data_IF_355199796267
#
_entry.id   IF_355199796267
#
_cell.length_a   1.000
_cell.length_b   1.000
_cell.length_c   1.000
_cell.angle_alpha   90.00
_cell.angle_beta   90.00
_cell.angle_gamma   90.00
#
_symmetry.space_group_name_H-M   'P 1'
#
loop_
_entity.id
_entity.type
_entity.pdbx_description
1 polymer ?
#
# COMPACT_ATOMS: atom_id res chain seq x y z
N UNK A 1 15.12 19.00 -30.57
CA UNK A 1 13.86 17.85 -30.17
C UNK A 1 14.87 16.79 -29.25
N UNK A 2 14.48 16.80 -27.77
CA UNK A 2 14.97 15.97 -27.03
C UNK A 2 15.15 14.69 -27.57
N UNK A 3 15.90 13.42 -27.78
CA UNK A 3 15.75 12.40 -28.12
C UNK A 3 14.78 11.89 -27.03
N UNK A 4 13.03 11.13 -27.79
CA UNK A 4 12.43 10.41 -27.15
C UNK A 4 13.67 8.78 -26.61
N UNK A 5 13.19 8.63 -25.47
CA UNK A 5 13.88 7.99 -25.34
C UNK A 5 13.40 6.45 -25.69
N UNK A 6 14.51 5.33 -26.43
CA UNK A 6 14.09 4.10 -26.80
C UNK A 6 13.44 3.23 -25.81
N UNK A 7 12.09 3.41 -25.42
CA UNK A 7 11.39 2.37 -24.23
C UNK A 7 11.63 0.88 -24.63
N UNK A 8 12.52 0.40 -24.10
CA UNK A 8 13.10 -1.14 -24.39
C UNK A 8 13.10 -1.39 -23.00
N UNK A 9 12.32 -1.32 -22.04
CA UNK A 9 12.53 -1.91 -20.48
C UNK A 9 10.65 -2.87 -20.48
N UNK A 10 10.78 -4.72 -20.66
CA UNK A 10 10.02 -4.90 -20.46
C UNK A 10 9.29 -4.88 -19.15
N UNK A 11 8.34 -4.37 -18.95
CA UNK A 11 7.53 -4.26 -17.44
C UNK A 11 6.89 -5.43 -16.78
N UNK A 12 8.00 -6.54 -16.42
CA UNK A 12 7.52 -7.37 -15.82
C UNK A 12 7.73 -7.95 -14.59
N UNK A 13 6.52 -8.85 -13.98
CA UNK A 13 6.15 -8.51 -12.36
C UNK A 13 7.14 -8.59 -11.42
N UNK A 14 8.63 -9.07 -11.38
CA UNK A 14 10.05 -9.11 -11.16
C UNK A 14 10.40 -7.96 -11.37
N UNK A 15 10.49 -7.21 -12.41
CA UNK A 15 11.11 -5.50 -12.54
C UNK A 15 9.95 -5.08 -11.74
N UNK A 16 8.90 -5.10 -11.15
CA UNK A 16 8.20 -4.44 -10.75
C UNK A 16 8.37 -4.67 -9.01
N UNK A 17 8.45 -6.28 -8.83
CA UNK A 17 9.11 -6.52 -7.00
C UNK A 17 10.33 -5.79 -6.74
N UNK A 18 11.17 -5.51 -7.72
CA UNK A 18 12.70 -5.02 -7.87
C UNK A 18 12.64 -3.95 -7.54
N UNK A 19 11.79 -2.75 -8.06
CA UNK A 19 11.51 -1.19 -8.05
C UNK A 19 10.50 -0.77 -6.93
N UNK A 20 9.76 -1.68 -6.13
CA UNK A 20 9.26 -0.97 -5.48
C UNK A 20 9.89 -0.09 -3.95
N UNK A 21 9.27 0.76 -3.88
CA UNK A 21 7.74 1.46 -4.03
C UNK A 21 7.73 2.20 -5.15
N UNK A 22 6.63 2.65 -5.64
CA UNK A 22 6.29 3.34 -6.76
C UNK A 22 5.50 4.97 -6.19
N UNK A 23 6.33 5.73 -6.84
CA UNK A 23 5.24 7.11 -6.62
C UNK A 23 3.97 7.29 -7.96
N UNK A 24 4.34 6.94 -8.61
CA UNK A 24 3.32 6.42 -9.57
C UNK A 24 2.65 5.47 -10.17
N UNK A 25 1.51 4.71 -10.58
CA UNK A 25 1.23 3.85 -10.86
C UNK A 25 2.00 3.49 -12.29
N UNK A 26 2.54 2.15 -12.70
CA UNK A 26 2.99 1.90 -13.91
C UNK A 26 1.96 1.64 -15.36
N UNK A 27 1.10 3.26 -15.59
CA UNK A 27 -0.13 3.03 -16.05
C UNK A 27 -0.13 1.84 -17.39
N UNK A 28 1.02 1.87 -17.71
CA UNK A 28 1.31 0.67 -19.47
C UNK A 28 0.93 -0.96 -19.07
N UNK A 29 0.84 -1.22 -18.00
CA UNK A 29 0.68 -2.48 -17.24
C UNK A 29 -0.95 -2.65 -17.60
N UNK A 30 -1.87 -1.83 -17.26
CA UNK A 30 -3.23 -2.08 -17.29
C UNK A 30 -3.87 -2.38 -18.52
N UNK A 31 -3.20 -1.46 -19.42
CA UNK A 31 -3.41 -1.88 -21.00
C UNK A 31 -3.34 -3.29 -21.45
N UNK A 32 -2.35 -3.86 -21.08
CA UNK A 32 -1.33 -5.06 -21.15
C UNK A 32 -1.74 -5.95 -20.81
N UNK A 33 -2.78 -5.65 -19.62
CA UNK A 33 -3.55 -6.95 -18.68
C UNK A 33 -4.59 -7.84 -19.07
N UNK A 34 -5.59 -6.55 -19.48
CA UNK A 34 -6.42 -7.10 -19.95
C UNK A 34 -6.86 -8.16 -21.29
N UNK A 35 -5.51 -7.85 -21.93
CA UNK A 35 -5.40 -9.04 -22.68
C UNK A 35 -4.67 -10.43 -22.55
N UNK A 36 -4.58 -10.35 -21.45
CA UNK A 36 -3.74 -11.91 -20.56
C UNK A 36 -5.17 -12.24 -20.20
N UNK A 37 -5.99 -13.22 -21.09
CA UNK A 37 -7.33 -13.93 -20.14
C UNK A 37 -6.21 -15.09 -19.44
N UNK A 38 -6.74 -15.11 -17.64
CA UNK A 38 -6.24 -16.54 -17.45
C UNK A 38 -5.68 -16.25 -16.42
N UNK A 39 -4.54 -15.14 -16.19
CA UNK A 39 -3.42 -14.82 -15.07
C UNK A 39 -4.24 -13.55 -14.38
N UNK A 40 -3.33 -13.68 -13.05
CA UNK A 40 -3.29 -13.00 -11.99
C UNK A 40 -3.35 -11.68 -12.05
N UNK A 41 -4.17 -10.45 -12.35
CA UNK A 41 -3.73 -9.14 -12.28
C UNK A 41 -3.19 -8.68 -11.26
N UNK A 42 -1.95 -7.49 -11.10
CA UNK A 42 -1.38 -7.34 -9.95
C UNK A 42 -2.61 -6.63 -9.33
N UNK A 43 -2.15 -6.62 -8.46
CA UNK A 43 -3.05 -5.68 -6.61
C UNK A 43 -1.95 -5.00 -6.72
N UNK A 44 -2.54 -3.79 -6.60
CA UNK A 44 -1.28 -2.58 -6.00
C UNK A 44 -2.22 -1.86 -4.40
N UNK A 45 -1.46 -1.54 -4.08
CA UNK A 45 -2.15 -0.55 -2.74
C UNK A 45 -1.26 0.34 -2.36
N UNK A 46 -1.80 1.80 -2.37
CA UNK A 46 -1.71 2.97 -1.93
C UNK A 46 -1.78 2.94 0.03
N UNK A 47 -0.53 3.40 0.77
CA UNK A 47 -0.29 3.60 1.71
C UNK A 47 0.95 3.72 2.54
N UNK A 48 1.30 3.39 3.74
CA UNK A 48 2.27 3.22 4.38
C UNK A 48 3.18 2.36 4.59
N UNK A 49 4.85 2.05 4.29
CA UNK A 49 5.86 0.73 4.53
C UNK A 49 6.48 1.21 5.27
N UNK A 50 6.23 0.82 6.60
CA UNK A 50 7.09 0.89 8.15
C UNK A 50 8.42 0.20 8.17
N UNK A 51 9.39 0.44 7.94
CA UNK A 51 11.15 -0.45 7.54
C UNK A 51 11.23 -0.84 8.51
N UNK A 52 11.71 -1.75 9.18
CA UNK A 52 12.41 -2.18 10.22
C UNK A 52 13.93 -2.19 10.07
N UNK A 53 14.32 -1.28 11.45
CA UNK A 53 15.89 -1.03 11.72
C UNK A 53 16.75 -1.90 11.31
N UNK A 54 16.27 -3.45 11.89
CA UNK A 54 16.77 -5.11 11.99
C UNK A 54 15.60 -5.97 11.60
N UNK A 55 16.88 -7.22 11.46
CA UNK A 55 15.47 -8.52 11.35
C UNK A 55 14.60 -8.87 12.03
N UNK A 56 14.51 -7.98 13.67
CA UNK A 56 13.66 -7.87 14.56
C UNK A 56 12.51 -7.31 14.66
N UNK A 57 11.36 -7.81 14.49
CA UNK A 57 10.03 -6.94 14.53
C UNK A 57 9.34 -6.46 16.44
N UNK A 58 10.08 -6.96 17.27
CA UNK A 58 9.59 -6.90 18.73
C UNK A 58 9.71 -4.95 18.96
N UNK A 59 10.47 -4.11 18.19
CA UNK A 59 10.64 -2.99 18.74
C UNK A 59 9.61 -1.97 17.87
N UNK A 60 9.13 -2.76 16.92
CA UNK A 60 8.04 -2.41 16.11
C UNK A 60 6.27 -2.64 16.90
N UNK A 61 6.53 -3.71 17.46
CA UNK A 61 5.43 -4.11 18.36
C UNK A 61 5.34 -3.45 19.67
N UNK A 62 6.47 -3.47 20.10
CA UNK A 62 6.60 -2.97 21.14
C UNK A 62 6.39 -1.05 20.99
N UNK A 63 6.26 -0.22 19.64
CA UNK A 63 6.02 1.01 19.20
C UNK A 63 4.47 0.96 19.08
N UNK A 64 3.95 0.15 18.32
CA UNK A 64 2.81 -0.21 18.01
C UNK A 64 1.84 -0.16 19.77
N UNK A 65 1.94 -1.52 20.30
CA UNK A 65 1.94 -1.30 22.07
C UNK A 65 1.74 0.32 22.70
N UNK A 66 2.97 1.40 22.40
CA UNK A 66 2.87 2.17 23.21
C UNK A 66 1.88 3.30 22.28
N UNK A 67 1.75 2.88 20.78
CA UNK A 67 0.96 3.84 20.18
C UNK A 67 -0.77 3.68 21.05
N UNK A 68 -1.06 2.21 20.94
CA UNK A 68 -2.29 2.31 21.35
C UNK A 68 -2.48 2.38 22.59
N UNK A 69 -1.74 2.52 23.58
CA UNK A 69 -1.72 3.25 24.81
C UNK A 69 -2.26 5.00 24.96
N UNK A 70 -2.00 5.30 23.66
CA UNK A 70 -2.05 6.76 23.87
C UNK A 70 -3.39 7.16 23.10
N UNK A 71 -4.54 6.20 22.53
CA UNK A 71 -5.33 6.33 21.79
C UNK A 71 -6.58 7.14 23.22
N UNK A 72 -7.46 7.81 22.75
CA UNK A 72 -8.25 8.52 23.59
C UNK A 72 -9.22 7.64 24.17
N UNK A 73 -9.57 7.00 23.36
CA UNK A 73 -10.58 5.83 23.33
C UNK A 73 -10.33 4.47 24.48
N UNK A 74 -10.82 4.61 25.67
CA UNK A 74 -10.72 3.69 26.48
C UNK A 74 -10.69 1.47 25.67
N UNK A 75 -11.91 1.80 24.94
CA UNK A 75 -12.12 0.73 23.68
C UNK A 75 -10.99 0.03 23.33
N UNK A 76 -10.71 0.96 22.74
CA UNK A 76 -9.52 0.81 21.87
C UNK A 76 -7.84 0.79 22.46
N UNK A 77 -7.83 1.05 23.84
CA UNK A 77 -6.62 0.98 24.47
C UNK A 77 -6.79 -0.41 24.94
N UNK A 78 -8.16 -1.57 25.04
CA UNK A 78 -8.22 -2.66 25.90
C UNK A 78 -7.28 -3.54 24.84
N UNK A 79 -6.32 -3.96 25.27
CA UNK A 79 -5.64 -5.40 24.85
C UNK A 79 -6.31 -6.52 24.45
N UNK A 80 -7.27 -6.71 25.34
CA UNK A 80 -8.38 -8.06 25.20
C UNK A 80 -9.88 -8.04 24.29
N UNK A 81 -9.78 -6.85 23.17
CA UNK A 81 -10.65 -6.92 22.62
C UNK A 81 -9.80 -6.32 21.34
N UNK A 82 -8.63 -5.51 21.14
CA UNK A 82 -7.80 -4.86 19.80
C UNK A 82 -6.31 -5.16 20.09
N UNK A 83 -5.93 -5.66 19.05
CA UNK A 83 -4.90 -5.72 18.47
C UNK A 83 -3.97 -4.82 18.28
N UNK A 84 -3.29 -4.20 19.04
CA UNK A 84 -2.66 -2.78 18.71
C UNK A 84 -2.66 -2.17 17.78
N UNK A 85 -2.31 -2.83 16.86
CA UNK A 85 -2.75 -2.09 15.22
C UNK A 85 -4.09 -2.02 14.97
N UNK A 86 -4.74 -3.20 15.43
CA UNK A 86 -6.33 -3.25 14.71
C UNK A 86 -6.91 -1.84 15.61
N UNK A 87 -6.49 -1.50 16.61
CA UNK A 87 -6.89 -0.44 17.69
C UNK A 87 -6.58 0.99 16.75
N UNK A 88 -5.22 1.16 16.53
CA UNK A 88 -4.59 2.16 15.30
C UNK A 88 -5.32 2.50 14.33
N UNK A 89 -5.81 1.75 13.57
CA UNK A 89 -6.49 1.16 12.14
C UNK A 89 -7.78 1.81 12.50
N UNK A 90 -8.52 1.43 13.70
CA UNK A 90 -10.13 1.90 14.27
C UNK A 90 -9.99 3.34 14.23
N UNK A 91 -8.71 3.76 14.86
CA UNK A 91 -8.69 5.19 15.22
C UNK A 91 -8.45 5.86 13.92
N UNK A 92 -7.91 5.68 12.90
CA UNK A 92 -7.81 6.41 11.94
C UNK A 92 -9.08 6.19 10.97
N UNK A 93 -9.38 5.56 10.97
CA UNK A 93 -10.77 5.01 10.69
C UNK A 93 -11.98 6.14 10.98
N UNK A 94 -12.17 5.66 12.53
CA UNK A 94 -12.93 6.70 13.21
C UNK A 94 -12.30 8.73 12.69
N UNK A 95 -11.32 9.16 12.56
CA UNK A 95 -10.92 9.85 12.69
C UNK A 95 -10.96 10.54 11.51
N UNK A 96 -11.10 9.93 10.35
CA UNK A 96 -11.69 10.32 9.34
C UNK A 96 -13.09 10.80 8.51
N UNK A 97 -13.72 11.86 8.41
CA UNK A 97 -14.49 12.45 8.19
C UNK A 97 -15.91 11.32 7.64
N UNK A 98 -17.14 11.12 8.21
CA UNK A 98 -17.99 10.42 7.70
C UNK A 98 -18.65 11.10 6.11
N UNK A 99 -17.98 12.30 5.98
CA UNK A 99 -18.91 12.74 4.72
C UNK A 99 -17.26 12.13 3.50
N UNK A 100 -16.47 12.26 3.90
CA UNK A 100 -15.50 12.06 3.02
C UNK A 100 -15.35 9.82 2.65
N UNK A 101 -16.01 9.41 3.64
CA UNK A 101 -16.69 7.91 4.00
C UNK A 101 -17.79 7.63 3.20
N UNK A 102 -18.66 8.55 3.47
CA UNK A 102 -20.42 8.41 2.99
C UNK A 102 -19.89 8.08 1.42
N UNK A 103 -19.34 9.62 0.86
CA UNK A 103 -19.04 9.26 -0.68
C UNK A 103 -18.43 8.30 -1.96
N UNK A 104 -18.01 7.86 -0.37
CA UNK A 104 -16.61 6.31 -1.18
C UNK A 104 -17.05 5.11 -0.98
N UNK A 105 -17.70 4.74 -1.91
CA UNK A 105 -18.45 2.84 -1.80
C UNK A 105 -17.60 2.21 -1.64
N UNK A 106 -16.35 2.05 -0.66
CA UNK A 106 -15.04 1.38 -0.67
C UNK A 106 -14.73 1.66 0.57
N UNK A 107 -15.69 1.77 1.82
CA UNK A 107 -14.94 1.65 3.21
C UNK A 107 -14.29 0.33 3.56
N UNK A 108 -14.21 -0.83 2.43
CA UNK A 108 -13.55 -1.98 2.53
C UNK A 108 -12.13 -1.57 1.84
N UNK A 109 -11.58 -0.38 1.70
CA UNK A 109 -10.51 -0.40 0.69
C UNK A 109 -9.09 0.13 2.25
N UNK A 110 -9.88 0.46 3.27
CA UNK A 110 -8.96 1.13 3.55
C UNK A 110 -8.26 -0.47 5.13
N UNK A 111 -7.00 -0.81 5.20
CA UNK A 111 -6.61 -1.92 6.19
C UNK A 111 -5.17 -2.28 6.01
N UNK A 112 -4.90 -3.65 6.67
CA UNK A 112 -3.23 -3.82 6.71
C UNK A 112 -3.38 -4.96 5.48
N UNK A 113 -2.32 -4.60 4.49
CA UNK A 113 -2.04 -5.19 3.21
C UNK A 113 -0.11 -5.57 3.78
N UNK A 114 0.65 -6.76 3.24
CA UNK A 114 1.59 -7.41 3.39
C UNK A 114 2.12 -7.02 1.94
N UNK A 115 3.52 -6.70 2.09
CA UNK A 115 4.52 -6.47 0.81
C UNK A 115 5.32 -7.48 1.13
N UNK A 116 5.59 -8.43 -0.14
CA UNK A 116 6.87 -9.30 -0.08
C UNK A 116 8.01 -9.03 -0.39
N UNK A 117 8.94 -8.67 0.12
CA UNK A 117 10.29 -8.31 -0.68
C UNK A 117 10.67 -9.54 -0.72
N UNK A 118 10.95 -10.52 -1.20
CA UNK A 118 12.23 -11.30 -1.62
C UNK A 118 13.41 -10.40 -2.08
N UNK A 119 14.56 -10.26 -0.52
CA UNK A 119 15.83 -9.59 -1.23
C UNK A 119 15.82 -8.00 -1.01
N UNK A 120 16.10 -7.73 0.55
CA UNK A 120 16.65 -6.56 0.64
C UNK A 120 16.14 -5.60 1.48
N UNK A 121 14.90 -5.45 1.70
CA UNK A 121 13.55 -4.09 1.84
C UNK A 121 12.77 -4.64 3.60
N UNK A 122 13.23 -4.65 4.69
CA UNK A 122 12.57 -5.11 5.62
C UNK A 122 11.37 -4.12 6.04
N UNK A 123 9.95 -4.68 5.85
CA UNK A 123 8.81 -3.88 5.70
C UNK A 123 7.73 -4.97 6.32
N UNK A 124 7.41 -4.41 7.77
CA UNK A 124 6.49 -5.52 8.36
C UNK A 124 5.24 -5.54 7.97
N UNK A 125 4.62 -4.23 7.63
CA UNK A 125 3.05 -4.08 7.50
C UNK A 125 3.21 -2.64 6.47
N UNK A 126 2.14 -2.85 5.84
CA UNK A 126 1.55 -2.17 4.56
C UNK A 126 0.28 -1.29 5.45
N UNK A 127 0.03 -0.24 6.01
CA UNK A 127 -1.24 0.40 6.17
C UNK A 127 -1.68 0.75 4.78
N UNK A 128 -3.02 0.74 4.48
CA UNK A 128 -3.34 0.82 2.79
C UNK A 128 -4.40 1.53 3.06
N UNK A 129 -4.67 2.55 2.40
CA UNK A 129 -5.93 3.65 2.69
C UNK A 129 -6.64 2.89 1.13
N UNK A 130 -5.91 2.74 -0.24
CA UNK A 130 -6.81 1.40 -0.70
C UNK A 130 -6.48 1.06 -2.05
N UNK A 131 -7.22 0.34 -2.80
CA UNK A 131 -6.32 -1.15 -3.57
C UNK A 131 -6.54 -0.77 -5.16
N UNK A 132 -5.80 -1.07 -5.59
CA UNK A 132 -6.49 -0.73 -7.36
C UNK A 132 -6.67 -2.66 -7.74
N UNK A 133 -7.67 -3.29 -6.75
CA UNK A 133 -8.03 -4.18 -7.26
C UNK A 133 -9.53 -4.33 -8.43
N UNK A 134 -9.66 -3.09 -9.25
CA UNK A 134 -10.89 -2.72 -10.07
C UNK A 134 -9.53 -2.46 -11.18
N UNK A 135 -9.80 -3.35 -12.06
CA UNK A 135 -8.63 -3.33 -13.03
C UNK A 135 -9.12 -2.17 -13.75
N UNK A 136 -9.95 -1.56 -13.88
CA UNK A 136 -10.18 -0.70 -14.73
C UNK A 136 -9.07 0.84 -14.91
N UNK A 137 -8.85 1.26 -14.21
CA UNK A 137 -8.31 2.74 -13.78
C UNK A 137 -6.99 2.29 -12.90
N UNK A 138 -5.84 2.79 -13.39
CA UNK A 138 -4.94 3.29 -12.46
C UNK A 138 -4.48 4.20 -11.76
N UNK A 139 -5.68 5.10 -11.11
CA UNK A 139 -6.22 5.96 -10.99
C UNK A 139 -6.38 5.94 -9.19
N UNK A 140 -5.67 6.83 -8.81
CA UNK A 140 -5.40 7.33 -7.38
C UNK A 140 -6.87 8.62 -7.26
N UNK A 141 -7.77 7.61 -6.38
CA UNK A 141 -8.95 8.99 -6.13
C UNK A 141 -8.28 10.17 -5.15
N UNK A 142 -9.00 11.20 -5.45
CA UNK A 142 -8.76 12.45 -5.26
C UNK A 142 -8.48 12.79 -3.72
N UNK A 143 -9.80 11.88 -2.97
CA UNK A 143 -9.67 12.04 -1.16
C UNK A 143 -8.55 11.06 -0.79
N UNK A 144 -7.55 10.16 -1.11
CA UNK A 144 -7.29 9.20 -1.24
C UNK A 144 -5.84 10.32 -0.50
N UNK A 145 -5.35 11.43 -0.69
CA UNK A 145 -4.07 11.96 -0.51
C UNK A 145 -4.46 12.76 0.70
N UNK A 146 -5.54 13.38 1.40
CA UNK A 146 -6.21 13.61 2.65
C UNK A 146 -6.43 12.96 3.82
N UNK A 147 -6.77 11.59 3.26
CA UNK A 147 -6.80 10.15 4.07
C UNK A 147 -5.61 9.58 4.50
N UNK A 148 -4.40 9.59 3.69
CA UNK A 148 -3.47 9.64 3.95
C UNK A 148 -2.23 10.61 4.66
N UNK A 149 -2.90 11.58 4.67
CA UNK A 149 -2.55 13.17 5.18
C UNK A 149 -2.78 12.78 6.89
N UNK A 150 -4.16 12.78 6.84
CA UNK A 150 -4.62 12.51 8.56
C UNK A 150 -4.19 11.11 9.36
N UNK A 151 -4.11 9.90 8.75
CA UNK A 151 -3.29 8.81 8.88
C UNK A 151 -1.93 9.53 9.12
N UNK A 152 -1.35 10.25 8.53
CA UNK A 152 0.05 10.64 9.19
C UNK A 152 0.51 11.64 10.09
N UNK A 153 -0.51 12.26 10.14
CA UNK A 153 -1.31 12.86 11.28
C UNK A 153 -1.19 12.53 12.88
N UNK A 154 -1.77 10.91 12.83
CA UNK A 154 -2.37 10.31 13.51
C UNK A 154 -1.11 9.74 13.54
N UNK A 155 -0.77 9.15 13.45
CA UNK A 155 0.82 8.24 13.54
C UNK A 155 2.13 9.25 14.49
N UNK A 156 2.10 10.48 13.96
CA UNK A 156 2.85 11.58 14.58
C UNK A 156 2.05 11.61 16.48
N UNK A 157 0.86 11.95 16.16
CA UNK A 157 0.28 11.84 17.44
C UNK A 157 0.41 10.88 18.45
N UNK A 158 0.37 9.60 17.75
CA UNK A 158 0.28 8.57 18.94
C UNK A 158 2.02 8.52 19.04
N UNK A 159 2.91 9.08 18.46
CA UNK A 159 4.49 8.76 18.80
C UNK A 159 5.28 8.15 17.59
N UNK A 160 4.73 7.85 16.75
CA UNK A 160 5.37 7.82 15.60
C UNK A 160 6.34 8.92 14.93
N UNK A 161 7.22 9.22 15.16
CA UNK A 161 8.05 10.70 14.66
C UNK A 161 8.08 10.53 12.92
N UNK A 162 9.06 9.28 12.56
CA UNK A 162 9.19 9.11 11.45
C UNK A 162 8.40 8.07 10.97
N UNK A 163 7.16 9.15 10.16
CA UNK A 163 6.13 8.39 9.53
C UNK A 163 6.54 8.50 7.93
N UNK A 164 6.93 7.45 6.96
CA UNK A 164 7.15 7.49 5.88
C UNK A 164 6.17 8.41 4.85
N UNK A 165 6.79 8.70 3.80
CA UNK A 165 5.55 8.70 2.70
C UNK A 165 4.77 7.97 2.46
N UNK A 166 3.22 8.38 2.27
CA UNK A 166 2.40 7.03 1.46
C UNK A 166 2.81 6.67 -0.24
N UNK A 167 2.85 5.75 -0.64
CA UNK A 167 3.40 5.11 -2.05
C UNK A 167 2.85 4.19 -2.30
N UNK A 168 2.79 4.21 -3.68
CA UNK A 168 2.31 2.55 -4.11
C UNK A 168 3.41 1.15 -4.27
N UNK A 169 2.48 0.43 -3.71
CA UNK A 169 3.07 -1.08 -3.47
C UNK A 169 2.51 -2.20 -3.91
N UNK A 170 3.24 -3.06 -4.54
CA UNK A 170 2.46 -4.50 -5.18
C UNK A 170 1.35 -5.49 -3.54
N UNK A 171 0.77 -5.58 -3.94
CA UNK A 171 0.02 -6.72 -2.69
C UNK A 171 0.07 -7.82 -2.85
N UNK A 172 0.76 -8.42 -1.71
CA UNK A 172 1.05 -10.01 -1.83
C UNK A 172 0.35 -11.18 -2.51
N UNK A 173 -0.88 -10.53 -2.56
CA UNK A 173 -2.09 -11.44 -3.03
C UNK A 173 -1.41 -11.78 -4.64
N UNK A 174 -1.11 -10.62 -5.24
CA UNK A 174 -0.12 -10.48 -6.44
C UNK A 174 1.12 -11.60 -6.57
N UNK A 175 1.77 -11.73 -5.59
CA UNK A 175 3.36 -12.14 -5.33
C UNK A 175 3.31 -13.50 -5.34
N UNK A 176 1.83 -13.93 -4.93
CA UNK A 176 1.93 -15.82 -4.98
C UNK A 176 1.92 -16.48 -6.68
N UNK A 177 2.32 -15.79 -7.94
CA UNK A 177 2.42 -16.15 -9.40
C UNK A 177 3.65 -16.13 -9.51
N UNK A 178 4.40 -17.41 -9.14
CA UNK A 178 5.76 -17.77 -9.58
C UNK A 178 5.84 -17.14 -10.96
N UNK A 179 5.59 -16.06 -11.60
CA UNK A 179 5.53 -15.78 -12.92
C UNK A 179 6.80 -14.95 -13.06
N UNK A 180 7.84 -15.55 -13.58
CA UNK A 180 9.25 -14.95 -14.32
C UNK A 180 8.82 -14.45 -15.62
N UNK A 181 6.98 -15.07 -16.36
CA UNK A 181 7.20 -14.75 -17.81
C UNK A 181 6.29 -13.87 -17.63
N UNK A 182 5.60 -13.01 -16.14
CA UNK A 182 4.38 -12.09 -16.61
C UNK A 182 4.66 -10.71 -17.27
N UNK A 183 4.20 -10.23 -18.03
CA UNK A 183 3.61 -9.00 -18.86
C UNK A 183 4.82 -8.22 -19.78
N UNK A 184 5.10 -9.07 -20.80
CA UNK A 184 5.78 -7.96 -22.17
C UNK A 184 4.91 -7.07 -22.12
N UNK A 185 5.03 -5.93 -22.40
CA UNK A 185 4.57 -5.01 -23.10
C UNK A 185 5.31 -4.72 -24.26
N UNK A 186 4.78 -6.10 -25.27
CA UNK A 186 5.16 -5.76 -26.57
C UNK A 186 5.50 -3.47 -26.85
N UNK A 187 6.15 -3.42 -27.15
CA UNK A 187 6.25 -2.06 -27.67
C UNK A 187 5.34 -1.79 -29.33
N UNK A 188 4.17 -0.78 -28.29
CA UNK A 188 3.05 -0.36 -29.68
C UNK A 188 4.35 -0.06 -30.84
N UNK A 189 4.73 -0.82 -31.46
CA UNK A 189 5.25 -0.28 -33.03
C UNK A 189 4.74 -1.23 -33.74
N UNK A 190 4.03 -1.10 -35.21
CA UNK A 190 4.34 -0.45 -35.84
C UNK A 190 3.00 -0.10 -36.47
#
# INVERSE_FOLDING_TARGET
MPLNPSYNHKLTLKYMRQNQPFDELPTEYYPCSQQMKGYPLPNFVYGFAFRHKSDDAKPTLDKLDEMQSKIPYAELRDKTIWRPIGAVLKYIADSVDADVFRESPHYNDLGISRVDHDYSCNIFQIFRVYSSKRARTPQKPLWVDDIARIAAEIYKELGWEDVPKPQWYLDTSTLLSDADTDYNIAPRFQ
#
